data_IF_585602513239
#
_entry.id   IF_585602513239
#
_cell.length_a   1.000
_cell.length_b   1.000
_cell.length_c   1.000
_cell.angle_alpha   90.00
_cell.angle_beta   90.00
_cell.angle_gamma   90.00
#
_symmetry.space_group_name_H-M   'P 1'
#
loop_
_entity.id
_entity.type
_entity.pdbx_description
1 polymer ?
#
# COMPACT_ATOMS: atom_id res chain seq x y z
N UNK A 1 -10.22 -10.07 20.98
CA UNK A 1 -10.58 -9.76 19.71
C UNK A 1 -11.81 -9.32 19.27
N UNK A 2 -12.83 -9.90 19.35
CA UNK A 2 -14.06 -9.84 19.19
C UNK A 2 -14.66 -8.12 19.25
N UNK A 3 -13.95 -8.10 20.61
CA UNK A 3 -14.88 -6.64 21.36
C UNK A 3 -13.64 -5.44 20.52
N UNK A 4 -12.52 -5.79 20.18
CA UNK A 4 -12.21 -4.48 19.07
C UNK A 4 -12.74 -4.22 18.02
N UNK A 5 -13.28 -5.57 17.30
CA UNK A 5 -13.65 -5.51 16.20
C UNK A 5 -15.08 -5.16 15.99
N UNK A 6 -15.87 -5.64 17.39
CA UNK A 6 -17.11 -4.52 17.14
C UNK A 6 -17.56 -3.35 17.89
N UNK A 7 -16.36 -2.82 18.34
CA UNK A 7 -16.17 -1.38 18.48
C UNK A 7 -16.27 -0.51 17.57
N UNK A 8 -16.65 0.61 17.59
CA UNK A 8 -17.34 2.01 16.33
C UNK A 8 -15.90 2.47 15.87
N UNK A 9 -15.47 2.91 14.72
CA UNK A 9 -14.45 3.36 14.45
C UNK A 9 -14.90 5.11 14.59
N UNK A 10 -13.52 5.80 14.69
CA UNK A 10 -14.25 6.92 14.70
C UNK A 10 -14.53 8.06 13.62
N UNK A 11 -15.04 9.09 13.58
CA UNK A 11 -15.76 9.22 12.02
C UNK A 11 -15.31 9.13 11.19
N UNK A 12 -14.18 10.34 10.79
CA UNK A 12 -12.79 10.23 10.25
C UNK A 12 -12.78 8.79 8.81
N UNK A 13 -12.20 8.10 10.66
CA UNK A 13 -11.35 6.94 9.86
C UNK A 13 -12.64 5.90 9.39
N UNK A 14 -14.23 5.57 9.94
CA UNK A 14 -15.19 5.12 9.55
C UNK A 14 -15.20 5.80 7.78
N UNK A 15 -15.24 6.86 7.57
CA UNK A 15 -15.95 7.51 6.42
C UNK A 15 -14.70 7.26 5.34
N UNK A 16 -13.39 7.44 5.79
CA UNK A 16 -12.32 6.77 5.23
C UNK A 16 -12.22 5.08 4.23
N UNK A 17 -12.87 4.28 5.58
CA UNK A 17 -12.97 3.10 5.17
C UNK A 17 -14.03 2.18 4.78
N UNK A 18 -15.12 3.68 4.47
CA UNK A 18 -16.31 2.81 4.21
C UNK A 18 -15.85 3.37 2.19
N UNK A 19 -15.25 4.23 2.08
CA UNK A 19 -14.73 5.18 1.01
C UNK A 19 -14.09 4.15 0.06
N UNK A 20 -13.18 3.49 0.83
CA UNK A 20 -12.16 2.23 0.34
C UNK A 20 -12.72 1.22 0.30
N UNK A 21 -13.75 1.01 1.00
CA UNK A 21 -14.24 -0.60 0.88
C UNK A 21 -15.11 -0.63 -0.42
N UNK A 22 -15.47 0.92 -0.82
CA UNK A 22 -16.71 0.59 -1.36
C UNK A 22 -16.14 0.89 -3.03
N UNK A 23 -14.52 1.52 -3.13
CA UNK A 23 -14.57 2.07 -4.29
C UNK A 23 -12.73 1.93 -4.85
N UNK A 24 -12.18 1.90 -2.85
CA UNK A 24 -11.21 1.97 -3.98
C UNK A 24 -9.79 2.96 -3.64
N UNK A 25 -10.45 4.03 -2.57
CA UNK A 25 -10.59 5.47 -2.75
C UNK A 25 -9.89 5.87 -1.58
N UNK A 26 -9.14 6.86 -0.90
CA UNK A 26 -9.04 7.13 -0.17
C UNK A 26 -8.56 8.69 0.31
N UNK A 27 -9.71 9.35 1.11
CA UNK A 27 -9.51 10.61 1.25
C UNK A 27 -8.61 10.79 2.04
N UNK A 28 -7.85 11.56 1.81
CA UNK A 28 -6.74 12.05 2.87
C UNK A 28 -7.23 14.09 3.81
N UNK A 29 -7.29 13.77 4.95
CA UNK A 29 -7.36 14.61 5.89
C UNK A 29 -6.47 15.58 6.49
N UNK A 30 -6.62 16.75 7.00
CA UNK A 30 -5.85 17.32 7.23
C UNK A 30 -4.25 17.20 7.99
N UNK A 31 -3.15 17.03 8.45
CA UNK A 31 -1.80 16.36 9.32
C UNK A 31 -2.41 14.84 9.76
N UNK A 32 -2.77 14.34 8.54
CA UNK A 32 -2.83 12.42 8.61
C UNK A 32 -0.82 12.20 8.53
N UNK A 33 -0.75 11.15 9.32
CA UNK A 33 1.11 11.04 9.60
C UNK A 33 1.07 10.29 8.47
N UNK A 34 0.08 9.45 8.40
CA UNK A 34 0.30 8.05 6.92
C UNK A 34 -0.15 9.00 6.08
N UNK A 35 0.42 7.81 4.67
CA UNK A 35 0.46 8.75 3.19
C UNK A 35 -0.81 7.88 2.34
N UNK A 36 -1.43 8.33 1.63
CA UNK A 36 -2.64 7.05 0.65
C UNK A 36 -1.95 5.52 0.37
N UNK A 37 -0.20 5.23 0.25
CA UNK A 37 -0.40 4.17 0.26
C UNK A 37 -0.13 3.32 1.19
N UNK A 38 0.33 4.25 2.25
CA UNK A 38 0.11 3.57 4.03
C UNK A 38 -0.87 3.13 4.54
N UNK A 39 -2.28 3.76 4.02
CA UNK A 39 -3.65 3.45 4.14
C UNK A 39 -3.77 2.04 3.18
N UNK A 40 -3.78 2.13 2.15
CA UNK A 40 -3.88 1.23 1.17
C UNK A 40 -3.35 -0.60 1.46
N UNK A 41 -2.04 -0.36 1.93
CA UNK A 41 -1.28 -1.36 2.88
C UNK A 41 -2.04 -1.52 3.77
N UNK A 42 -2.10 -0.63 4.32
CA UNK A 42 -2.91 -1.53 6.06
C UNK A 42 -4.56 -1.85 6.21
N UNK A 43 -4.76 -1.36 5.23
CA UNK A 43 -6.39 -2.19 4.55
C UNK A 43 -6.27 -2.92 3.75
N UNK A 44 -5.33 -3.77 3.54
CA UNK A 44 -4.91 -5.22 2.36
C UNK A 44 -4.62 -5.49 3.54
N UNK A 45 -3.63 -5.12 4.62
CA UNK A 45 -3.05 -6.24 5.78
C UNK A 45 -4.01 -6.82 6.76
N UNK A 46 -5.24 -5.92 6.83
CA UNK A 46 -6.54 -6.34 7.77
C UNK A 46 -7.58 -7.20 6.79
N UNK A 47 -7.25 -7.32 5.85
CA UNK A 47 -8.01 -8.30 4.74
C UNK A 47 -9.17 -7.82 4.04
N UNK A 48 -9.56 -6.06 3.98
CA UNK A 48 -10.41 -5.20 3.20
C UNK A 48 -10.14 -5.53 2.11
N UNK A 49 -10.67 -5.91 0.78
CA UNK A 49 -10.85 -5.59 -0.27
C UNK A 49 -12.20 -4.26 -0.86
N UNK A 50 -11.36 -3.56 -1.86
CA UNK A 50 -12.86 -2.61 -1.96
C UNK A 50 -13.54 -3.72 -3.49
N UNK A 51 -15.10 -3.27 -3.26
CA UNK A 51 -15.82 -3.94 -3.78
C UNK A 51 -15.71 -3.61 -5.50
N UNK A 52 -15.23 -2.87 -5.45
CA UNK A 52 -15.01 -2.11 -7.70
C UNK A 52 -13.82 -1.51 -7.11
N UNK A 53 -13.22 -1.28 -8.23
CA UNK A 53 -11.97 0.13 -8.30
C UNK A 53 -12.40 0.94 -9.13
N UNK A 54 -11.58 2.40 -9.55
CA UNK A 54 -12.12 3.10 -9.82
C UNK A 54 -12.69 2.89 -11.80
N UNK A 55 -13.42 2.99 -12.56
CA UNK A 55 -13.83 2.90 -13.72
C UNK A 55 -12.59 3.86 -14.56
N UNK A 56 -12.03 4.75 -14.37
CA UNK A 56 -10.50 5.20 -15.12
C UNK A 56 -9.57 4.30 -15.45
N UNK A 57 -9.93 3.05 -14.67
CA UNK A 57 -8.86 1.92 -14.89
C UNK A 57 -8.72 0.69 -16.59
N UNK A 58 -10.46 1.19 -16.56
CA UNK A 58 -11.20 0.13 -18.33
C UNK A 58 -10.83 1.28 -18.90
N UNK A 59 -10.24 2.35 -19.41
CA UNK A 59 -9.13 2.90 -19.84
C UNK A 59 -7.76 2.72 -20.62
N UNK A 60 -7.40 1.60 -19.89
CA UNK A 60 -5.88 1.15 -19.67
C UNK A 60 -6.20 -0.23 -19.87
N UNK A 61 -5.83 -0.84 -21.31
CA UNK A 61 -5.88 -2.17 -21.57
C UNK A 61 -5.19 -3.07 -20.27
N UNK A 62 -6.22 -4.13 -20.04
CA UNK A 62 -5.73 -5.42 -18.99
C UNK A 62 -4.23 -5.62 -19.44
N UNK A 63 -4.10 -6.37 -20.32
CA UNK A 63 -2.77 -6.79 -20.31
C UNK A 63 -1.34 -5.68 -20.51
N UNK A 64 -1.65 -4.23 -20.76
CA UNK A 64 -0.87 -3.22 -20.57
C UNK A 64 -0.69 -2.82 -18.72
N UNK A 65 -1.60 -3.07 -18.20
CA UNK A 65 -1.33 -3.05 -16.82
C UNK A 65 -0.71 -4.38 -16.30
N UNK A 66 -0.70 -5.50 -16.42
CA UNK A 66 -0.05 -6.85 -16.14
C UNK A 66 0.99 -6.64 -16.63
N UNK A 67 1.62 -6.12 -18.12
CA UNK A 67 3.15 -5.81 -18.17
C UNK A 67 3.68 -5.36 -17.32
N UNK A 68 3.21 -4.23 -17.26
CA UNK A 68 3.93 -2.93 -16.63
C UNK A 68 4.05 -3.20 -14.74
N UNK A 69 2.84 -4.17 -14.23
CA UNK A 69 3.07 -4.58 -13.11
C UNK A 69 4.41 -5.70 -12.97
N UNK A 70 4.24 -6.41 -13.78
CA UNK A 70 5.21 -7.54 -14.06
C UNK A 70 6.69 -7.05 -14.47
N UNK A 71 7.08 -6.08 -15.15
CA UNK A 71 8.08 -5.20 -14.58
C UNK A 71 8.40 -4.64 -13.75
N UNK A 72 7.80 -4.24 -13.19
CA UNK A 72 8.04 -3.52 -12.01
C UNK A 72 8.34 -4.51 -11.08
N UNK A 73 7.68 -5.79 -10.55
CA UNK A 73 8.08 -6.68 -9.91
C UNK A 73 9.45 -7.21 -10.25
N UNK A 74 10.16 -7.24 -11.50
CA UNK A 74 11.01 -7.62 -12.44
C UNK A 74 12.17 -7.04 -11.63
N UNK A 75 12.46 -5.60 -11.88
CA UNK A 75 12.77 -4.71 -11.48
C UNK A 75 13.14 -4.58 -9.60
N UNK A 76 12.06 -4.53 -8.74
CA UNK A 76 12.31 -4.87 -7.31
C UNK A 76 13.22 -5.73 -7.04
N UNK A 77 12.87 -6.91 -7.46
CA UNK A 77 13.63 -8.25 -7.58
C UNK A 77 14.82 -8.25 -7.56
N UNK A 78 15.50 -7.86 -8.87
CA UNK A 78 16.73 -7.13 -9.40
C UNK A 78 17.36 -6.23 -8.69
N UNK A 79 16.84 -5.13 -8.43
CA UNK A 79 17.53 -4.42 -7.51
C UNK A 79 17.61 -4.97 -5.74
N UNK A 80 16.76 -5.90 -5.12
CA UNK A 80 16.72 -6.16 -4.01
C UNK A 80 18.54 -6.82 -3.82
N UNK A 81 18.04 -8.10 -5.12
CA UNK A 81 18.96 -9.22 -4.94
C UNK A 81 20.56 -8.38 -4.95
N UNK A 82 20.67 -7.29 -5.98
CA UNK A 82 21.77 -6.84 -6.28
C UNK A 82 22.85 -5.80 -4.48
N UNK A 83 21.49 -6.05 -3.64
CA UNK A 83 21.77 -4.92 -2.34
C UNK A 83 22.31 -6.19 -1.42
N UNK A 84 23.71 -5.78 -0.67
CA UNK A 84 24.11 -6.42 0.45
C UNK A 84 23.33 -6.76 1.50
N UNK A 85 23.74 -7.83 2.06
CA UNK A 85 23.31 -8.14 3.45
C UNK A 85 23.39 -7.23 4.37
N UNK A 86 22.34 -6.82 4.93
CA UNK A 86 22.51 -5.18 6.13
C UNK A 86 23.56 -5.43 7.30
N UNK A 87 24.42 -6.54 7.62
CA UNK A 87 25.19 -6.54 8.29
C UNK A 87 26.23 -5.72 7.78
N UNK A 88 26.42 -5.97 6.44
CA UNK A 88 27.76 -6.15 5.62
C UNK A 88 27.78 -4.72 5.14
N UNK A 89 26.53 -3.73 4.65
CA UNK A 89 25.89 -2.58 4.47
C UNK A 89 26.53 -1.61 5.80
N UNK A 90 26.33 -2.22 6.98
CA UNK A 90 26.40 -1.46 8.06
C UNK A 90 28.02 -1.24 8.39
N UNK A 91 28.73 -2.42 8.39
CA UNK A 91 30.05 -2.57 8.67
C UNK A 91 30.63 -1.33 7.47
N UNK A 92 29.98 -1.10 6.21
CA UNK A 92 30.78 -0.69 5.39
C UNK A 92 30.81 0.83 5.60
N UNK A 93 29.41 1.22 6.00
CA UNK A 93 29.37 2.49 6.36
C UNK A 93 29.96 2.92 7.95
N UNK A 94 29.91 2.15 8.59
CA UNK A 94 30.58 2.58 9.80
C UNK A 94 32.28 3.08 9.41
N UNK A 95 32.73 2.05 8.84
CA UNK A 95 33.75 2.18 7.95
C UNK A 95 34.78 3.55 7.15
N UNK A 96 33.66 4.43 6.74
CA UNK A 96 33.59 5.86 6.22
C UNK A 96 32.93 6.55 6.68
N UNK A 97 32.51 6.07 8.36
CA UNK A 97 32.79 7.62 9.09
C UNK A 97 33.65 7.76 10.29
#
# INVERSE_FOLDING_TARGET
WDDRRAASLPGPLAAKYDLFAARGRLPMYDNEPFEEEDWAVMFDAMGLMPRRYDARADIVPLAAIERHLAEQRARVIAQVRALPPYAQAMAALRARA
#
